data_IF_512623495410
#
_entry.id   IF_512623495410
#
_cell.length_a   1.000
_cell.length_b   1.000
_cell.length_c   1.000
_cell.angle_alpha   90.00
_cell.angle_beta   90.00
_cell.angle_gamma   90.00
#
_symmetry.space_group_name_H-M   'P 1'
#
loop_
_entity.id
_entity.type
_entity.pdbx_description
1 polymer ?
#
# COMPACT_ATOMS: atom_id res chain seq x y z
N UNK A 1 20.14 -21.91 12.48
CA UNK A 1 18.21 -21.76 12.12
C UNK A 1 18.56 -22.96 10.86
N UNK A 2 18.11 -23.73 10.31
CA UNK A 2 18.27 -24.83 9.55
C UNK A 2 17.82 -24.45 8.48
N UNK A 3 18.89 -24.89 7.66
CA UNK A 3 18.89 -24.92 6.17
C UNK A 3 17.32 -24.67 5.35
N UNK A 4 16.73 -23.52 5.08
CA UNK A 4 15.43 -23.20 5.02
C UNK A 4 15.45 -22.56 3.13
N UNK A 5 16.66 -23.19 2.26
CA UNK A 5 16.84 -22.98 1.06
C UNK A 5 17.32 -23.77 -0.29
N UNK A 6 17.50 -25.15 0.04
CA UNK A 6 17.86 -25.94 -0.64
C UNK A 6 16.82 -27.11 -1.68
N UNK A 7 15.82 -26.88 -1.03
CA UNK A 7 14.41 -27.39 -1.94
C UNK A 7 13.32 -26.37 -2.72
N UNK A 8 12.83 -27.08 -4.26
CA UNK A 8 12.64 -26.35 -5.20
C UNK A 8 11.15 -25.82 -4.57
N UNK A 9 10.91 -26.37 -3.91
CA UNK A 9 9.55 -26.02 -3.05
C UNK A 9 9.62 -24.51 -2.29
N UNK A 10 10.51 -24.26 -1.60
CA UNK A 10 10.97 -22.99 -1.18
C UNK A 10 10.94 -21.55 -2.35
N UNK A 11 11.55 -21.99 -3.44
CA UNK A 11 11.82 -21.60 -4.44
C UNK A 11 10.60 -21.04 -5.11
N UNK A 12 9.82 -22.20 -5.52
CA UNK A 12 8.33 -21.80 -5.50
C UNK A 12 7.65 -20.95 -4.74
N UNK A 13 7.50 -21.18 -3.88
CA UNK A 13 6.72 -20.47 -2.43
C UNK A 13 7.23 -18.70 -2.60
N UNK A 14 8.47 -18.56 -2.66
CA UNK A 14 9.44 -17.08 -2.72
C UNK A 14 8.94 -16.94 -3.94
N UNK A 15 8.38 -17.35 -5.43
CA UNK A 15 8.18 -16.45 -6.49
C UNK A 15 6.63 -16.30 -6.00
N UNK A 16 5.68 -17.38 -5.83
CA UNK A 16 4.59 -17.25 -5.65
C UNK A 16 4.03 -15.74 -4.36
N UNK A 17 5.06 -16.14 -3.34
CA UNK A 17 4.95 -14.95 -2.42
C UNK A 17 5.82 -13.36 -3.05
N UNK A 18 6.36 -13.44 -4.14
CA UNK A 18 7.10 -11.83 -5.06
C UNK A 18 5.88 -11.60 -5.77
N UNK A 19 5.11 -12.46 -6.45
CA UNK A 19 4.42 -12.41 -7.20
C UNK A 19 2.50 -11.67 -6.66
N UNK A 20 2.59 -12.26 -5.77
CA UNK A 20 1.11 -11.92 -5.14
C UNK A 20 1.91 -10.59 -3.96
N UNK A 21 2.73 -10.20 -3.89
CA UNK A 21 3.02 -8.72 -3.02
C UNK A 21 3.05 -8.12 -4.13
N UNK A 22 3.19 -8.29 -5.44
CA UNK A 22 3.09 -7.42 -6.55
C UNK A 22 2.00 -6.98 -7.24
N UNK A 23 0.98 -8.06 -7.00
CA UNK A 23 -0.33 -8.42 -7.41
C UNK A 23 -1.03 -7.52 -6.59
N UNK A 24 -0.73 -7.30 -4.63
CA UNK A 24 -1.19 -6.38 -3.84
C UNK A 24 -0.92 -5.14 -3.95
N UNK A 25 0.07 -4.89 -4.75
CA UNK A 25 0.68 -3.45 -4.78
C UNK A 25 0.18 -2.97 -5.73
N UNK A 26 -0.18 -3.72 -6.88
CA UNK A 26 -0.60 -2.91 -7.84
C UNK A 26 -1.98 -2.91 -7.73
N UNK A 27 -3.32 -4.09 -7.14
CA UNK A 27 -4.23 -3.45 -6.37
C UNK A 27 -4.44 -2.33 -4.96
N UNK A 28 -3.38 -2.02 -4.72
CA UNK A 28 -3.48 -1.10 -3.26
C UNK A 28 -3.69 0.35 -4.67
N UNK A 29 -2.46 0.24 -5.33
CA UNK A 29 -2.33 1.31 -6.71
C UNK A 29 -3.73 1.98 -7.13
N UNK A 30 -4.20 0.81 -7.47
CA UNK A 30 -5.34 0.88 -8.59
C UNK A 30 -6.73 1.38 -7.83
N UNK A 31 -6.91 -0.12 -6.16
CA UNK A 31 -7.87 -0.03 -6.41
C UNK A 31 -8.36 1.23 -4.96
N UNK A 32 -7.12 1.73 -4.42
CA UNK A 32 -7.22 2.76 -3.33
C UNK A 32 -7.79 4.27 -4.21
N UNK A 33 -7.49 4.74 -5.12
CA UNK A 33 -8.17 5.49 -5.75
C UNK A 33 -9.55 5.42 -6.54
N UNK A 34 -9.48 4.36 -7.19
CA UNK A 34 -10.65 4.17 -7.37
C UNK A 34 -11.73 4.13 -6.15
N UNK A 35 -11.78 3.57 -5.22
CA UNK A 35 -12.62 3.72 -4.35
C UNK A 35 -13.05 4.66 -3.30
N UNK A 36 -12.02 5.96 -3.57
CA UNK A 36 -12.03 6.97 -3.55
C UNK A 36 -12.59 7.76 -4.19
N UNK A 37 -12.60 7.62 -5.87
CA UNK A 37 -13.76 8.50 -6.84
C UNK A 37 -14.87 7.65 -6.29
N UNK A 38 -15.05 6.20 -6.06
CA UNK A 38 -16.38 5.42 -5.81
C UNK A 38 -17.00 6.27 -4.71
N UNK A 39 -16.51 6.87 -3.76
CA UNK A 39 -17.18 7.23 -2.46
C UNK A 39 -17.54 8.62 -2.44
N UNK A 40 -16.71 9.42 -3.70
CA UNK A 40 -17.00 10.74 -3.57
C UNK A 40 -17.76 11.12 -4.70
N UNK A 41 -18.09 9.95 -5.78
CA UNK A 41 -18.88 10.31 -6.71
C UNK A 41 -20.01 9.96 -5.97
N UNK A 42 -19.99 8.93 -5.84
CA UNK A 42 -21.64 8.10 -5.07
C UNK A 42 -22.02 9.02 -3.34
N UNK A 43 -21.38 9.45 -2.84
CA UNK A 43 -21.59 9.92 -1.57
C UNK A 43 -21.63 11.81 -1.70
N UNK A 44 -20.85 12.24 -2.19
CA UNK A 44 -20.79 13.38 -2.62
C UNK A 44 -21.93 14.28 -2.64
N UNK A 45 -22.80 13.89 -3.60
CA UNK A 45 -24.08 14.80 -4.04
C UNK A 45 -24.96 14.53 -2.92
N UNK A 46 -24.93 13.32 -1.79
CA UNK A 46 -25.97 13.84 -1.05
C UNK A 46 -25.20 14.11 0.27
N UNK A 47 -23.89 13.66 0.80
CA UNK A 47 -23.48 14.02 2.23
C UNK A 47 -22.08 14.48 2.38
N UNK A 48 -22.05 15.45 1.52
CA UNK A 48 -20.20 16.11 1.62
C UNK A 48 -19.99 16.48 2.55
N UNK A 49 -20.24 16.75 3.61
CA UNK A 49 -19.65 16.43 4.94
C UNK A 49 -19.00 14.92 5.44
N UNK A 50 -19.20 14.09 5.22
CA UNK A 50 -18.95 12.53 5.56
C UNK A 50 -17.92 12.44 4.85
N UNK A 51 -17.76 13.03 3.38
CA UNK A 51 -16.76 12.64 2.60
C UNK A 51 -15.70 13.28 2.64
N UNK A 52 -15.64 14.39 2.94
CA UNK A 52 -14.75 15.42 3.11
C UNK A 52 -13.75 14.95 4.73
N UNK A 53 -14.18 14.75 5.67
CA UNK A 53 -14.27 13.83 6.57
C UNK A 53 -13.40 12.66 6.72
N UNK A 54 -13.78 11.79 5.55
CA UNK A 54 -12.98 11.04 5.10
C UNK A 54 -12.22 10.98 4.66
N UNK A 55 -11.64 12.01 3.80
CA UNK A 55 -11.28 12.81 2.53
C UNK A 55 -9.59 12.69 3.39
N UNK A 56 -10.23 13.48 4.79
CA UNK A 56 -8.90 14.23 5.76
C UNK A 56 -8.30 12.85 6.49
N UNK A 57 -9.23 11.96 6.66
CA UNK A 57 -8.51 10.70 7.94
C UNK A 57 -7.73 10.36 6.37
N UNK A 58 -7.95 9.84 5.65
CA UNK A 58 -6.78 8.91 4.08
C UNK A 58 -5.68 9.94 3.98
N UNK A 59 -5.93 11.20 4.00
CA UNK A 59 -4.71 12.17 3.52
C UNK A 59 -3.76 11.94 5.32
N UNK A 60 -4.74 11.86 6.17
CA UNK A 60 -3.69 11.50 7.57
C UNK A 60 -3.04 10.37 7.71
N UNK A 61 -3.45 9.07 6.92
CA UNK A 61 -3.12 7.75 7.07
C UNK A 61 -1.65 7.88 5.48
N UNK A 62 -2.20 9.01 4.43
CA UNK A 62 -1.09 8.70 3.43
C UNK A 62 0.47 9.75 4.00
N UNK A 63 -0.08 10.49 4.45
CA UNK A 63 0.93 11.50 5.08
C UNK A 63 2.00 10.74 6.05
N UNK A 64 1.03 9.96 6.68
CA UNK A 64 2.09 8.98 8.13
C UNK A 64 2.81 8.02 7.03
N UNK A 65 2.32 7.39 6.03
CA UNK A 65 2.66 6.24 5.24
C UNK A 65 4.06 7.12 4.37
N UNK A 66 3.92 8.51 3.74
CA UNK A 66 5.19 8.74 3.11
C UNK A 66 6.06 8.85 3.96
N UNK A 67 6.27 9.80 5.19
CA UNK A 67 7.08 10.43 6.19
C UNK A 67 7.34 9.26 6.42
N UNK A 68 7.32 7.72 6.72
CA UNK A 68 8.19 6.72 6.86
C UNK A 68 8.55 6.05 5.83
N UNK A 69 7.96 6.07 4.42
CA UNK A 69 8.62 6.29 3.45
C UNK A 69 9.65 6.67 3.27
N UNK A 70 10.15 8.20 3.61
CA UNK A 70 11.24 9.42 3.52
C UNK A 70 12.03 9.04 3.87
N UNK A 71 11.72 8.90 5.06
CA UNK A 71 12.58 8.10 6.18
C UNK A 71 13.40 6.90 6.11
N UNK A 72 12.81 5.73 6.20
CA UNK A 72 13.41 4.79 5.47
C UNK A 72 14.59 4.95 4.07
N UNK A 73 13.97 5.99 2.92
CA UNK A 73 14.46 5.89 1.97
C UNK A 73 15.67 7.40 2.63
N UNK A 74 15.87 7.85 3.47
CA UNK A 74 16.99 8.55 4.29
C UNK A 74 18.08 8.01 5.05
N UNK A 75 17.82 6.97 5.58
CA UNK A 75 18.47 5.55 6.20
C UNK A 75 19.30 4.82 5.31
N UNK A 76 18.89 5.07 4.26
CA UNK A 76 19.67 3.88 3.24
C UNK A 76 20.59 4.78 2.43
N UNK A 77 20.27 5.40 1.93
CA UNK A 77 21.20 6.89 1.62
C UNK A 77 22.40 7.28 2.48
N UNK A 78 22.37 6.78 3.92
CA UNK A 78 23.17 7.20 4.66
C UNK A 78 24.25 6.02 5.09
N UNK A 79 23.82 4.69 4.42
CA UNK A 79 24.26 3.34 4.69
C UNK A 79 25.44 3.55 3.15
N UNK A 80 25.49 4.52 2.82
CA UNK A 80 25.88 4.32 1.01
C UNK A 80 27.24 5.11 0.73
#
# INVERSE_FOLDING_TARGET
MPNLGNTRLDHVLSHICKDFEKILEFSLIVGLPLGVIEQVCIYGETHADQIISLLLVLMLIFSAFAVRKIRKMRAKEHER
#
